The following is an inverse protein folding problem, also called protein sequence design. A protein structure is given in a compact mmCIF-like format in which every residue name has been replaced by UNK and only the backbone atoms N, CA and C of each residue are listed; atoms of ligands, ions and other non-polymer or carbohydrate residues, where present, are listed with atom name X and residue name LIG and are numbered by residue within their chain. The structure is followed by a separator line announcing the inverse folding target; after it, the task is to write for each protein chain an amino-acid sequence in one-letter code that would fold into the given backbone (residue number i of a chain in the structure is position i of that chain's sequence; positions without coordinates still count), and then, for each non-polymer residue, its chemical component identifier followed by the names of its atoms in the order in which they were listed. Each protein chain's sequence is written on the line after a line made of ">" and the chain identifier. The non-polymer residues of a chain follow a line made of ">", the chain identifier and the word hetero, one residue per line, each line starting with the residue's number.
data_IF_030131314354
#
_entry.id   IF_030131314354
#
_cell.length_a   1.000
_cell.length_b   1.000
_cell.length_c   1.000
_cell.angle_alpha   90.00
_cell.angle_beta   90.00
_cell.angle_gamma   90.00
#
_symmetry.space_group_name_H-M   'P 1'
#
loop_
_entity.id
_entity.type
_entity.pdbx_description
1 polymer ?
#
# COMPACT_ATOMS: atom_id res chain seq x y z
N UNK A 1 0.56 36.10 -9.52
CA UNK A 1 -0.28 35.47 -10.69
C UNK A 1 0.88 33.95 -10.24
N UNK A 2 -0.46 33.17 -10.10
CA UNK A 2 0.33 31.89 -9.95
C UNK A 2 0.74 31.28 -11.34
N UNK A 3 1.90 30.53 -11.73
CA UNK A 3 2.03 30.23 -13.18
C UNK A 3 1.56 28.88 -12.93
N UNK A 4 0.73 29.01 -14.22
CA UNK A 4 -0.29 27.87 -14.77
C UNK A 4 0.32 26.65 -15.33
N UNK A 5 0.23 25.88 -14.07
CA UNK A 5 1.39 24.26 -13.95
C UNK A 5 0.64 23.72 -14.93
N UNK A 6 1.06 22.85 -15.81
CA UNK A 6 0.57 22.11 -16.63
C UNK A 6 0.72 20.84 -16.31
N UNK A 7 -0.56 19.57 -16.59
CA UNK A 7 -0.27 18.56 -15.86
C UNK A 7 0.37 17.61 -16.50
N UNK A 8 1.51 17.96 -17.12
CA UNK A 8 2.54 16.82 -17.73
C UNK A 8 3.51 17.40 -16.69
N UNK A 9 3.88 18.77 -15.82
CA UNK A 9 4.87 19.30 -15.17
C UNK A 9 4.22 18.56 -13.62
N UNK A 10 3.26 18.46 -13.44
CA UNK A 10 3.12 17.62 -12.19
C UNK A 10 3.73 15.67 -12.17
N UNK A 11 3.27 15.50 -13.49
CA UNK A 11 3.31 13.96 -13.64
C UNK A 11 5.08 14.08 -13.78
N UNK A 12 5.36 14.58 -14.67
CA UNK A 12 7.48 14.54 -14.25
C UNK A 12 7.41 14.92 -12.60
N UNK A 13 7.08 15.62 -11.82
CA UNK A 13 7.61 15.96 -10.43
C UNK A 13 6.76 14.61 -9.85
N UNK A 14 6.01 13.92 -9.92
CA UNK A 14 5.40 12.34 -9.42
C UNK A 14 6.45 11.84 -9.34
N UNK A 15 7.44 11.93 -8.82
CA UNK A 15 8.58 10.49 -8.36
C UNK A 15 7.60 9.17 -8.52
N UNK A 16 8.05 7.87 -9.34
CA UNK A 16 7.44 6.95 -9.00
C UNK A 16 7.72 6.56 -7.12
N UNK A 17 6.47 6.04 -6.46
CA UNK A 17 6.90 5.48 -5.15
C UNK A 17 7.70 4.68 -5.64
N UNK A 18 8.95 4.56 -4.74
CA UNK A 18 9.86 3.58 -4.22
C UNK A 18 9.48 2.21 -3.09
N UNK A 19 8.52 2.55 -3.01
CA UNK A 19 7.68 1.76 -2.08
C UNK A 19 6.73 0.67 -2.80
N UNK A 20 6.00 -0.05 -2.82
CA UNK A 20 5.09 -1.58 -3.29
C UNK A 20 3.98 -1.41 -2.18
N UNK A 21 3.27 -1.14 -2.41
CA UNK A 21 1.84 -0.80 -1.53
C UNK A 21 0.96 -2.20 -1.80
N UNK A 22 0.89 -3.30 -0.82
CA UNK A 22 0.86 -4.43 -0.78
C UNK A 22 -0.71 -4.88 0.21
N UNK A 23 -1.68 -5.17 0.03
CA UNK A 23 -2.74 -5.30 0.75
C UNK A 23 -2.47 -7.28 1.54
N UNK A 24 -2.61 -6.73 2.90
CA UNK A 24 -2.21 -7.75 3.83
C UNK A 24 -3.68 -8.16 4.32
N UNK A 25 -4.04 -9.66 4.04
CA UNK A 25 -5.07 -9.98 4.95
C UNK A 25 -4.83 -11.43 5.73
N UNK A 26 -5.16 -10.82 6.93
CA UNK A 26 -5.14 -11.79 7.77
C UNK A 26 -5.96 -12.93 8.17
N UNK A 27 -6.54 -13.64 8.36
CA UNK A 27 -7.52 -14.27 8.93
C UNK A 27 -7.48 -14.54 10.45
N UNK A 28 -8.54 -14.53 11.01
CA UNK A 28 -8.88 -14.78 12.70
C UNK A 28 -10.10 -15.44 12.93
N UNK A 29 -9.70 -16.84 13.60
CA UNK A 29 -10.85 -17.88 13.97
C UNK A 29 -11.76 -17.00 15.08
N UNK A 30 -12.94 -16.89 15.15
CA UNK A 30 -13.55 -16.12 16.31
C UNK A 30 -13.91 -16.99 17.24
N UNK A 31 -14.58 -17.14 18.06
CA UNK A 31 -15.03 -17.32 19.33
C UNK A 31 -16.40 -18.70 19.23
N UNK A 32 -16.76 -18.25 17.89
CA UNK A 32 -18.14 -19.18 17.49
C UNK A 32 -17.91 -19.91 16.34
N UNK A 33 -16.80 -19.89 15.86
CA UNK A 33 -16.27 -20.85 14.87
C UNK A 33 -15.96 -20.32 13.44
N UNK A 34 -16.63 -18.92 13.47
CA UNK A 34 -16.50 -18.54 12.10
C UNK A 34 -15.05 -17.28 11.71
N UNK A 35 -14.81 -17.41 10.57
CA UNK A 35 -13.60 -16.89 10.22
C UNK A 35 -13.86 -15.56 9.36
N UNK A 36 -12.98 -14.24 10.43
CA UNK A 36 -13.32 -13.09 10.02
C UNK A 36 -12.12 -12.90 8.99
N UNK A 37 -11.68 -11.71 8.46
CA UNK A 37 -10.48 -11.41 7.84
C UNK A 37 -10.34 -10.00 8.01
N UNK A 38 -8.61 -9.68 8.52
CA UNK A 38 -8.33 -8.53 8.84
C UNK A 38 -7.47 -8.19 7.93
N UNK A 39 -7.48 -6.95 6.96
CA UNK A 39 -7.35 -6.77 5.92
C UNK A 39 -6.04 -5.11 6.23
N UNK A 40 -5.00 -5.01 6.03
CA UNK A 40 -4.47 -3.60 5.76
C UNK A 40 -3.44 -3.37 4.49
N UNK A 41 -3.46 -2.26 4.53
CA UNK A 41 -2.91 -1.72 3.43
C UNK A 41 -0.70 -1.70 3.69
N UNK A 42 0.03 -2.04 3.64
CA UNK A 42 1.49 -2.05 4.01
C UNK A 42 1.68 -1.39 2.67
N UNK A 43 3.27 -0.40 3.03
CA UNK A 43 4.00 -0.45 2.25
C UNK A 43 5.38 -1.11 2.51
N UNK A 44 5.94 -1.27 1.53
CA UNK A 44 7.12 -2.42 1.45
C UNK A 44 7.85 -1.61 0.49
N UNK A 45 9.63 -1.72 0.51
CA UNK A 45 10.45 -1.20 -0.20
C UNK A 45 10.64 -2.10 -1.48
N UNK A 46 10.84 -3.26 -0.81
CA UNK A 46 11.21 -4.45 -1.82
C UNK A 46 9.90 -6.05 -1.72
N UNK A 47 9.72 -6.63 -2.56
CA UNK A 47 8.46 -7.65 -2.02
C UNK A 47 9.33 -8.73 -1.27
N UNK A 48 10.84 -8.65 -1.59
CA UNK A 48 11.56 -9.98 -0.76
C UNK A 48 11.51 -9.72 0.59
N UNK A 49 10.75 -8.74 0.91
CA UNK A 49 10.79 -8.10 2.78
C UNK A 49 8.96 -8.53 2.91
N UNK A 50 8.36 -9.30 2.55
CA UNK A 50 6.86 -9.28 2.52
C UNK A 50 6.56 -10.73 3.48
N UNK A 51 7.79 -11.54 3.63
CA UNK A 51 8.05 -12.54 4.95
C UNK A 51 7.66 -11.11 6.39
N UNK A 52 8.55 -10.53 6.57
CA UNK A 52 8.18 -9.76 7.54
C UNK A 52 7.08 -9.15 8.28
N UNK A 53 5.89 -8.64 7.34
CA UNK A 53 4.96 -8.14 7.42
C UNK A 53 3.72 -9.40 7.87
N UNK A 54 3.77 -9.62 9.07
CA UNK A 54 2.89 -10.57 10.49
C UNK A 54 1.63 -9.69 10.55
#
# INVERSE_FOLDING_TARGET
>A
MAKQQSFSDKLKKKKKSDFITVKFIKSMKTAGGNYKFNEKFVQIEDLNKIADVK
#
